data_IF_994500054260
#
_entry.id   IF_994500054260
#
_cell.length_a   1.000
_cell.length_b   1.000
_cell.length_c   1.000
_cell.angle_alpha   90.00
_cell.angle_beta   90.00
_cell.angle_gamma   90.00
#
_symmetry.space_group_name_H-M   'P 1'
#
loop_
_entity.id
_entity.type
_entity.pdbx_description
1 polymer ?
#
# COMPACT_ATOMS: atom_id res chain seq x y z
N UNK A 1 -21.01 -4.22 12.27
CA UNK A 1 -20.79 -4.02 12.52
C UNK A 1 -19.17 -4.40 12.71
N UNK A 2 -19.26 -3.83 12.51
CA UNK A 2 -17.82 -3.44 12.48
C UNK A 2 -16.90 -3.30 11.95
N UNK A 3 -16.37 -2.12 11.75
CA UNK A 3 -15.41 -1.87 10.83
C UNK A 3 -14.25 -2.67 11.23
N UNK A 4 -14.47 -3.66 11.69
CA UNK A 4 -12.89 -4.90 12.12
C UNK A 4 -12.01 -5.01 11.14
N UNK A 5 -13.04 -4.68 9.79
CA UNK A 5 -11.84 -5.51 8.61
C UNK A 5 -11.59 -4.27 7.80
N UNK A 6 -11.62 -3.28 7.94
CA UNK A 6 -11.40 -2.11 7.57
C UNK A 6 -10.01 -1.73 7.59
N UNK A 7 -9.09 -1.16 7.11
CA UNK A 7 -7.77 -0.91 6.59
C UNK A 7 -7.59 0.71 6.78
N UNK A 8 -7.23 1.09 7.59
CA UNK A 8 -7.39 2.74 7.37
C UNK A 8 -5.68 3.06 6.48
N UNK A 9 -5.91 3.76 5.48
CA UNK A 9 -4.79 4.12 4.70
C UNK A 9 -4.85 5.65 4.47
N UNK A 10 -3.77 6.54 5.10
CA UNK A 10 -3.58 7.98 4.59
C UNK A 10 -2.95 8.05 3.56
N UNK A 11 -3.07 8.88 2.68
CA UNK A 11 -2.59 8.68 1.38
C UNK A 11 -2.00 10.59 1.45
N UNK A 12 -0.72 10.13 1.52
CA UNK A 12 -0.43 11.71 1.15
C UNK A 12 0.48 12.11 -0.09
N UNK A 13 -0.08 13.37 -1.04
CA UNK A 13 -0.03 13.80 -2.34
C UNK A 13 1.37 14.46 -2.42
N UNK A 14 2.58 14.34 -3.22
CA UNK A 14 3.53 15.19 -3.06
C UNK A 14 3.37 15.44 -4.80
N UNK A 15 4.94 16.71 -4.94
CA UNK A 15 4.28 17.13 -6.73
C UNK A 15 4.73 16.23 -7.40
N UNK A 16 6.04 14.97 -6.43
CA UNK A 16 6.36 14.14 -7.35
C UNK A 16 5.94 12.68 -7.12
N UNK A 17 5.29 12.72 -6.78
CA UNK A 17 4.78 11.45 -6.16
C UNK A 17 3.73 10.99 -4.95
N UNK A 18 3.36 9.60 -4.33
CA UNK A 18 3.15 9.66 -3.20
C UNK A 18 2.85 9.05 -2.04
N UNK A 19 2.86 9.31 -1.00
CA UNK A 19 2.99 8.59 0.47
C UNK A 19 1.91 7.78 0.52
N UNK A 20 1.67 6.58 0.78
CA UNK A 20 0.61 5.49 1.64
C UNK A 20 1.22 5.05 2.88
N UNK A 21 0.06 5.18 3.98
CA UNK A 21 0.29 5.19 5.38
C UNK A 21 -0.37 4.25 5.76
N UNK A 22 -0.61 2.49 5.63
CA UNK A 22 -1.45 2.05 6.12
C UNK A 22 -1.49 2.17 7.61
N UNK A 23 -2.57 1.93 8.45
CA UNK A 23 -2.75 1.92 9.81
C UNK A 23 -3.64 0.60 10.11
N UNK A 24 -2.72 -0.20 10.91
CA UNK A 24 -3.12 -1.35 11.64
C UNK A 24 -2.46 -2.67 10.73
N UNK A 25 -3.38 -3.84 11.86
CA UNK A 25 -2.92 -5.05 11.16
C UNK A 25 -3.14 -5.74 9.72
N UNK A 26 -2.13 -5.74 8.67
CA UNK A 26 -3.04 -6.36 7.42
C UNK A 26 -2.77 -7.97 6.81
N UNK A 27 -3.37 -8.03 7.25
CA UNK A 27 -4.24 -10.18 7.30
C UNK A 27 -4.73 -10.22 6.13
N UNK A 28 -5.31 -11.67 5.73
CA UNK A 28 -5.87 -11.96 5.02
C UNK A 28 -7.55 -11.10 4.86
N UNK A 29 -7.60 -10.30 5.45
CA UNK A 29 -8.80 -10.14 5.91
C UNK A 29 -8.92 -8.18 5.09
N UNK A 30 -7.72 -8.14 5.09
CA UNK A 30 -7.41 -6.19 5.15
C UNK A 30 -7.13 -6.42 3.67
N UNK A 31 -5.90 -7.48 3.24
CA UNK A 31 -4.60 -6.93 2.43
C UNK A 31 -5.73 -6.76 1.01
N UNK A 32 -6.30 -7.19 0.85
CA UNK A 32 -7.40 -6.42 -0.77
C UNK A 32 -7.87 -5.13 -0.45
N UNK A 33 -8.00 -4.38 0.87
CA UNK A 33 -7.91 -2.98 0.73
C UNK A 33 -6.82 -2.72 0.57
N UNK A 34 -5.24 -3.03 0.57
CA UNK A 34 -4.28 -2.41 0.88
C UNK A 34 -4.00 -2.54 -0.74
N UNK A 35 -4.06 -3.95 -1.34
CA UNK A 35 -4.41 -3.82 -3.07
C UNK A 35 -4.78 -2.64 -3.47
N UNK A 36 -6.15 -2.20 -3.30
CA UNK A 36 -6.96 -1.28 -3.95
C UNK A 36 -6.30 -0.01 -3.66
N UNK A 37 -5.91 -0.09 -2.77
CA UNK A 37 -5.18 1.55 -2.66
C UNK A 37 -3.50 1.39 -3.75
N UNK A 38 -3.07 0.75 -3.21
CA UNK A 38 -1.73 0.37 -4.03
C UNK A 38 -2.36 0.48 -5.47
N UNK A 39 -3.07 -0.13 -6.32
CA UNK A 39 -3.21 -0.29 -7.60
C UNK A 39 -4.05 1.10 -8.20
N UNK A 40 -5.01 1.91 -7.06
CA UNK A 40 -5.47 3.14 -7.41
C UNK A 40 -4.49 4.05 -7.13
N UNK A 41 -3.20 3.94 -6.35
CA UNK A 41 -2.04 4.96 -6.63
C UNK A 41 -1.05 4.65 -7.68
N UNK A 42 -1.14 3.61 -8.26
CA UNK A 42 -0.49 3.83 -9.47
C UNK A 42 -0.79 3.48 -10.68
N UNK A 43 -2.22 3.71 -10.96
CA UNK A 43 -3.04 3.68 -12.33
C UNK A 43 -2.24 5.65 -12.48
N UNK A 44 -2.46 6.56 -11.00
CA UNK A 44 -1.70 7.62 -11.49
C UNK A 44 -0.22 7.82 -11.99
N UNK A 45 0.71 6.76 -12.31
CA UNK A 45 1.85 6.87 -12.47
C UNK A 45 2.60 7.61 -12.15
N UNK A 46 2.90 7.59 -10.40
CA UNK A 46 3.56 8.68 -9.83
C UNK A 46 4.72 8.42 -10.04
N UNK A 47 6.06 9.04 -10.03
CA UNK A 47 7.40 9.73 -9.60
C UNK A 47 7.53 8.41 -9.00
N UNK A 48 7.09 8.57 -7.48
CA UNK A 48 7.65 7.94 -6.81
C UNK A 48 6.61 7.59 -5.75
N UNK A 49 6.46 6.43 -5.41
CA UNK A 49 5.27 5.71 -4.04
C UNK A 49 6.28 4.99 -2.73
N UNK A 50 5.69 5.80 -2.18
CA UNK A 50 6.45 4.95 -0.86
C UNK A 50 5.19 4.83 0.31
N UNK A 51 5.65 3.05 0.77
CA UNK A 51 4.83 2.95 1.62
C UNK A 51 5.48 2.92 2.93
N UNK A 52 4.25 3.83 4.00
CA UNK A 52 5.21 3.34 4.87
C UNK A 52 4.61 2.48 6.07
N UNK A 53 4.74 1.57 6.19
CA UNK A 53 4.62 0.92 6.96
C UNK A 53 4.67 0.78 8.87
N UNK A 54 4.94 1.94 9.45
CA UNK A 54 5.95 2.31 10.81
C UNK A 54 4.19 2.08 11.39
N UNK A 55 3.07 2.08 11.04
CA UNK A 55 1.90 1.99 11.74
C UNK A 55 1.43 0.58 11.24
N UNK A 56 2.23 -0.60 10.79
CA UNK A 56 1.58 -1.67 10.84
C UNK A 56 2.24 -2.46 11.83
N UNK A 57 1.77 -2.91 12.50
CA UNK A 57 1.81 -3.91 13.44
C UNK A 57 2.44 -4.99 13.34
N UNK A 58 1.83 -5.79 12.26
CA UNK A 58 1.49 -6.90 12.36
C UNK A 58 1.10 -7.00 10.54
N UNK A 59 1.79 -7.77 9.51
CA UNK A 59 1.30 -8.44 8.28
C UNK A 59 1.74 -9.83 8.16
N UNK A 60 0.85 -10.46 7.50
CA UNK A 60 0.83 -11.95 7.39
C UNK A 60 1.25 -12.03 5.44
N UNK A 61 1.33 -13.22 5.24
CA UNK A 61 1.79 -13.41 3.86
C UNK A 61 0.82 -12.62 3.12
N UNK A 62 -0.28 -12.24 3.16
CA UNK A 62 -0.97 -12.22 2.27
C UNK A 62 -0.70 -10.33 2.05
N UNK A 63 -0.07 -9.83 3.11
CA UNK A 63 0.19 -8.51 3.11
C UNK A 63 1.25 -8.73 2.04
N UNK A 64 2.13 -9.04 2.32
CA UNK A 64 3.18 -9.43 1.97
C UNK A 64 3.30 -9.54 0.51
N UNK A 65 2.62 -10.11 0.20
CA UNK A 65 2.10 -10.87 -1.56
C UNK A 65 1.93 -9.33 -1.77
N UNK A 66 1.10 -9.04 -1.30
CA UNK A 66 0.44 -7.43 -1.84
C UNK A 66 1.82 -6.53 -2.13
N UNK A 67 2.39 -6.62 -1.19
CA UNK A 67 3.38 -5.70 -1.75
C UNK A 67 4.48 -6.09 -2.60
N UNK A 68 4.74 -7.13 -3.08
CA UNK A 68 5.37 -7.99 -3.79
C UNK A 68 4.80 -7.88 -5.48
N UNK A 69 3.87 -7.83 -5.29
CA UNK A 69 2.80 -7.42 -6.39
C UNK A 69 3.46 -6.03 -7.10
N UNK A 70 2.70 -5.32 -5.73
CA UNK A 70 3.11 -3.47 -6.08
C UNK A 70 4.29 -3.18 -7.02
N UNK A 71 5.36 -4.38 -6.13
CA UNK A 71 6.61 -3.80 -6.38
C UNK A 71 7.35 -4.07 -7.69
N UNK A 72 6.61 -5.27 -8.65
CA UNK A 72 6.75 -6.16 -9.98
C UNK A 72 6.29 -4.81 -10.88
N UNK A 73 4.93 -4.34 -10.19
CA UNK A 73 4.66 -3.44 -11.24
C UNK A 73 5.29 -1.86 -11.45
N UNK A 74 6.04 -1.82 -9.95
CA UNK A 74 6.42 -0.28 -10.10
C UNK A 74 8.12 -0.46 -10.98
N UNK A 75 8.59 -1.69 -10.97
CA UNK A 75 9.81 -1.97 -11.06
C UNK A 75 9.29 -1.78 -13.00
N UNK A 76 8.30 -2.01 -13.49
CA UNK A 76 8.41 -2.10 -15.13
C UNK A 76 7.92 -0.24 -15.28
N UNK A 77 7.74 0.70 -14.83
CA UNK A 77 7.32 1.71 -14.14
C UNK A 77 8.38 2.94 -13.81
N UNK A 78 9.12 2.44 -13.32
CA UNK A 78 10.14 3.13 -12.65
C UNK A 78 9.78 3.89 -11.01
N UNK A 79 9.01 3.30 -10.49
CA UNK A 79 8.27 3.40 -9.28
C UNK A 79 9.23 2.88 -8.25
N UNK A 80 9.48 3.90 -7.25
CA UNK A 80 10.40 3.51 -5.93
C UNK A 80 9.38 2.97 -4.85
N UNK A 81 9.25 2.25 -4.06
CA UNK A 81 8.69 1.68 -2.90
C UNK A 81 9.90 1.67 -1.94
N UNK A 82 9.38 2.24 -1.21
CA UNK A 82 10.23 2.51 -0.02
C UNK A 82 9.49 1.80 1.78
N UNK A 83 9.82 0.74 2.32
CA UNK A 83 9.53 0.40 3.31
C UNK A 83 9.58 0.63 4.64
#
# INVERSE_FOLDING_TARGET
MSGATELVVDVETLPDGMILRPKGDVDMARSPMLRTKLTEALKGKPARLVVDLTDVPYMDSSGLATLIEALQTTRKNKIKIIL
#
